data_IF_605650246756
#
_entry.id   IF_605650246756
#
_cell.length_a   1.000
_cell.length_b   1.000
_cell.length_c   1.000
_cell.angle_alpha   90.00
_cell.angle_beta   90.00
_cell.angle_gamma   90.00
#
_symmetry.space_group_name_H-M   'P 1'
#
loop_
_entity.id
_entity.type
_entity.pdbx_description
1 polymer ?
#
# COMPACT_ATOMS: atom_id res chain seq x y z
N UNK A 1 -32.93 -12.08 21.20
CA UNK A 1 -31.92 -12.39 21.46
C UNK A 1 -30.96 -12.80 20.05
N UNK A 2 -31.20 -13.42 18.83
CA UNK A 2 -31.03 -13.53 17.51
C UNK A 2 -30.59 -12.13 16.97
N UNK A 3 -31.79 -11.20 17.11
CA UNK A 3 -31.94 -9.64 16.67
C UNK A 3 -30.88 -8.69 16.63
N UNK A 4 -29.97 -9.24 18.47
CA UNK A 4 -29.09 -8.45 18.95
C UNK A 4 -27.56 -9.01 17.94
N UNK A 5 -27.93 -10.22 18.14
CA UNK A 5 -26.45 -10.93 17.22
C UNK A 5 -26.15 -10.37 15.90
N UNK A 6 -27.53 -9.84 14.92
CA UNK A 6 -27.19 -10.01 13.76
C UNK A 6 -26.82 -8.45 13.85
N UNK A 7 -27.19 -7.74 14.33
CA UNK A 7 -26.92 -5.99 14.42
C UNK A 7 -25.23 -5.68 14.80
N UNK A 8 -25.03 -7.12 16.25
CA UNK A 8 -23.22 -6.81 16.19
C UNK A 8 -22.42 -7.27 15.16
N UNK A 9 -22.43 -8.21 14.31
CA UNK A 9 -21.84 -8.92 13.11
C UNK A 9 -21.89 -7.85 11.99
N UNK A 10 -23.19 -7.35 11.67
CA UNK A 10 -23.55 -6.48 10.66
C UNK A 10 -22.63 -5.23 10.96
N UNK A 11 -22.35 -4.64 12.12
CA UNK A 11 -21.48 -3.58 13.22
C UNK A 11 -20.16 -3.97 13.02
N UNK A 12 -19.58 -5.05 12.85
CA UNK A 12 -18.17 -5.02 13.10
C UNK A 12 -17.72 -5.46 11.78
N UNK A 13 -18.54 -5.89 10.78
CA UNK A 13 -18.07 -6.07 9.26
C UNK A 13 -18.07 -4.40 8.71
N UNK A 14 -19.13 -3.53 9.16
CA UNK A 14 -18.73 -2.44 8.98
C UNK A 14 -17.65 -1.86 9.38
N UNK A 15 -16.92 -2.05 10.64
CA UNK A 15 -15.62 -0.88 10.74
C UNK A 15 -15.04 -1.65 10.52
N UNK A 16 -14.91 -3.12 9.74
CA UNK A 16 -13.43 -3.24 9.13
C UNK A 16 -13.40 -2.88 7.48
N UNK A 17 -14.62 -2.59 7.13
CA UNK A 17 -14.20 -1.91 6.05
C UNK A 17 -13.88 -0.66 5.53
N UNK A 18 -13.94 0.48 6.34
CA UNK A 18 -13.76 1.24 6.12
C UNK A 18 -12.26 2.22 6.58
N UNK A 19 -11.31 1.76 7.30
CA UNK A 19 -10.06 2.14 7.50
C UNK A 19 -8.82 1.39 7.12
N UNK A 20 -8.97 1.53 5.31
CA UNK A 20 -7.66 0.80 4.85
C UNK A 20 -6.87 2.06 3.87
N UNK A 21 -6.67 3.14 3.84
CA UNK A 21 -6.25 3.73 3.27
C UNK A 21 -5.15 4.03 2.43
N UNK A 22 -4.83 4.34 1.05
CA UNK A 22 -3.62 4.21 0.75
C UNK A 22 -2.86 4.91 0.69
N UNK A 23 -1.23 4.91 1.51
CA UNK A 23 -0.41 5.91 2.68
C UNK A 23 0.92 5.16 1.82
N UNK A 24 1.84 6.17 1.81
CA UNK A 24 3.20 6.57 2.47
C UNK A 24 3.54 5.30 3.41
N UNK A 25 4.77 4.65 3.70
CA UNK A 25 4.99 3.53 4.90
C UNK A 25 6.69 3.73 4.69
N UNK A 26 7.31 4.39 5.61
CA UNK A 26 8.43 4.14 5.39
C UNK A 26 9.37 2.84 5.95
N UNK A 27 9.96 2.20 4.62
CA UNK A 27 10.70 0.52 5.18
C UNK A 27 12.08 0.84 4.83
N UNK A 28 12.74 -0.37 5.48
CA UNK A 28 14.06 -0.20 5.63
C UNK A 28 14.56 -1.71 4.22
N UNK A 29 15.48 -1.03 3.37
CA UNK A 29 16.04 -1.79 2.78
C UNK A 29 17.04 -2.28 2.13
N UNK A 30 17.81 -3.55 2.43
CA UNK A 30 19.37 -3.43 1.93
C UNK A 30 19.42 -3.39 0.38
N UNK A 31 20.59 -2.98 0.10
CA UNK A 31 21.44 -2.67 -0.99
C UNK A 31 22.79 -3.65 -1.02
N UNK A 32 22.46 -4.33 -2.07
CA UNK A 32 23.36 -6.02 -1.99
C UNK A 32 24.11 -5.41 -3.56
N UNK A 33 25.40 -4.60 -3.50
CA UNK A 33 26.08 -4.72 -5.02
C UNK A 33 27.10 -5.65 -4.84
N UNK A 34 27.73 -6.14 -5.46
CA UNK A 34 28.78 -6.84 -5.77
C UNK A 34 30.19 -6.33 -5.74
N UNK A 35 30.97 -6.55 -5.09
CA UNK A 35 31.97 -5.80 -4.42
C UNK A 35 31.98 -4.39 -3.76
N UNK A 36 31.05 -3.97 -3.23
CA UNK A 36 30.93 -3.01 -2.14
C UNK A 36 30.54 -3.71 -1.17
N UNK A 37 30.60 -2.99 0.86
CA UNK A 37 30.54 -3.31 1.60
C UNK A 37 28.43 -3.38 1.48
N UNK A 38 27.49 -3.96 1.97
CA UNK A 38 26.09 -4.02 2.27
C UNK A 38 25.84 -2.66 3.21
N UNK A 39 24.89 -1.78 2.34
CA UNK A 39 23.85 -0.87 3.19
C UNK A 39 22.25 -0.85 3.29
N UNK A 40 22.62 -0.27 4.50
CA UNK A 40 20.65 -0.47 4.73
C UNK A 40 20.28 0.97 4.53
N UNK A 41 19.32 1.30 3.53
CA UNK A 41 18.64 2.56 3.39
C UNK A 41 17.11 2.52 3.71
N UNK A 42 16.72 3.57 3.88
CA UNK A 42 15.38 4.11 4.29
C UNK A 42 14.57 4.33 3.26
N UNK A 43 13.57 3.73 2.61
CA UNK A 43 13.05 4.40 1.76
C UNK A 43 11.42 4.22 1.72
N UNK A 44 10.55 5.18 1.04
CA UNK A 44 9.20 5.15 1.09
C UNK A 44 8.86 3.91 0.31
N UNK A 45 7.93 3.38 0.82
CA UNK A 45 6.63 2.37 -0.31
C UNK A 45 5.02 2.74 0.08
N UNK A 46 4.45 2.33 -0.71
CA UNK A 46 2.81 2.61 -1.02
C UNK A 46 2.06 1.31 -0.54
N UNK A 47 1.59 1.49 0.85
CA UNK A 47 0.77 0.54 1.00
C UNK A 47 -0.82 0.69 1.70
N UNK A 48 -1.65 -0.08 2.07
CA UNK A 48 -3.23 0.14 1.79
C UNK A 48 -4.12 -1.07 0.60
N UNK A 49 -5.01 -0.35 1.11
CA UNK A 49 -6.37 -1.29 0.13
C UNK A 49 -6.96 -0.58 -0.46
N UNK A 50 -7.41 -0.81 -1.67
CA UNK A 50 -7.95 0.16 -2.76
C UNK A 50 -8.95 -0.83 -3.15
N UNK A 51 -10.21 0.06 -3.42
CA UNK A 51 -12.03 -0.20 -4.27
C UNK A 51 -11.51 -0.94 -5.57
N UNK A 52 -11.76 -1.99 -5.63
CA UNK A 52 -12.08 -3.14 -6.90
C UNK A 52 -13.33 -3.15 -7.22
N UNK A 53 -14.21 -3.28 -8.33
CA UNK A 53 -15.36 -3.52 -8.44
C UNK A 53 -15.40 -4.77 -9.73
N UNK A 54 -16.21 -5.80 -10.04
CA UNK A 54 -16.02 -6.36 -11.20
C UNK A 54 -17.39 -7.00 -11.11
N UNK A 55 -18.03 -6.82 -12.54
CA UNK A 55 -18.93 -7.11 -12.82
C UNK A 55 -19.28 -7.95 -14.43
N UNK A 56 -20.37 -9.10 -14.71
CA UNK A 56 -20.24 -9.33 -15.71
C UNK A 56 -20.76 -8.54 -16.86
N UNK A 57 -20.21 -8.44 -17.51
CA UNK A 57 -20.45 -7.78 -19.18
C UNK A 57 -21.62 -8.88 -19.96
N UNK A 58 -22.67 -8.17 -20.06
CA UNK A 58 -23.40 -9.09 -20.60
C UNK A 58 -23.44 -9.13 -22.45
N UNK A 59 -22.67 -7.93 -23.24
CA UNK A 59 -22.39 -7.90 -24.32
C UNK A 59 -21.10 -8.98 -24.89
N UNK A 60 -19.91 -9.15 -24.18
CA UNK A 60 -18.95 -9.78 -24.14
C UNK A 60 -18.05 -10.87 -23.36
N UNK A 61 -19.37 -11.50 -22.76
CA UNK A 61 -19.69 -12.79 -22.22
C UNK A 61 -17.58 -12.78 -20.71
N UNK A 62 -17.79 -11.45 -20.92
CA UNK A 62 -16.37 -11.15 -19.98
C UNK A 62 -16.70 -10.25 -18.76
N UNK A 63 -15.72 -10.64 -18.13
CA UNK A 63 -16.02 -9.64 -16.92
C UNK A 63 -15.41 -8.34 -17.06
N UNK A 64 -16.12 -7.11 -16.92
CA UNK A 64 -15.57 -5.96 -16.88
C UNK A 64 -15.21 -5.43 -15.32
N UNK A 65 -13.66 -4.97 -15.19
CA UNK A 65 -13.22 -4.31 -14.05
C UNK A 65 -12.89 -3.37 -13.70
N UNK A 66 -13.20 -2.07 -12.66
CA UNK A 66 -13.01 -1.26 -12.14
C UNK A 66 -12.22 -1.17 -10.76
N UNK A 67 -11.21 -1.08 -11.19
CA UNK A 67 -10.04 -1.43 -9.67
C UNK A 67 -9.35 0.10 -9.66
N UNK A 68 -8.82 0.08 -8.61
CA UNK A 68 -7.82 0.99 -8.12
C UNK A 68 -6.45 0.10 -7.35
N UNK A 69 -5.06 0.64 -7.58
CA UNK A 69 -4.14 0.19 -6.91
C UNK A 69 -3.36 1.23 -6.40
N UNK A 70 -3.38 0.37 -4.83
CA UNK A 70 -2.04 1.35 -4.06
C UNK A 70 -0.92 1.24 -4.84
N UNK A 71 -0.32 2.72 -5.49
CA UNK A 71 0.78 2.74 -6.27
C UNK A 71 1.83 3.85 -5.64
N UNK A 72 2.96 4.15 -6.10
CA UNK A 72 3.91 4.97 -5.86
C UNK A 72 3.32 5.81 -7.27
N UNK A 73 3.10 7.47 -7.01
CA UNK A 73 2.32 8.37 -8.30
C UNK A 73 3.67 9.24 -8.28
N UNK A 74 4.23 9.67 -7.19
CA UNK A 74 5.54 10.46 -7.31
C UNK A 74 6.42 10.15 -6.73
N UNK A 75 7.81 9.98 -7.28
CA UNK A 75 9.19 9.29 -6.83
C UNK A 75 10.18 10.50 -7.06
N UNK A 76 11.40 10.59 -5.77
CA UNK A 76 12.25 11.11 -6.22
C UNK A 76 13.25 9.64 -5.71
N UNK A 77 14.75 10.18 -6.69
CA UNK A 77 15.20 9.21 -6.96
C UNK A 77 16.47 9.90 -5.75
N UNK A 78 17.36 8.78 -5.13
CA UNK A 78 18.16 9.69 -4.17
C UNK A 78 19.84 8.91 -4.27
N UNK A 79 20.64 9.72 -4.78
CA UNK A 79 21.87 8.81 -4.63
C UNK A 79 22.60 8.34 -3.52
N UNK A 80 23.09 7.41 -3.60
CA UNK A 80 23.61 6.72 -2.39
C UNK A 80 24.77 7.71 -1.29
N UNK A 81 25.53 8.49 -2.49
CA UNK A 81 26.17 9.64 -1.83
C UNK A 81 24.99 10.54 -0.81
N UNK A 82 24.35 11.00 -1.01
CA UNK A 82 23.10 11.77 -0.85
C UNK A 82 22.50 11.01 -0.02
N UNK A 83 22.25 10.06 0.69
CA UNK A 83 22.19 8.70 1.63
C UNK A 83 22.72 8.93 2.99
N UNK A 84 23.98 8.93 2.59
CA UNK A 84 25.07 9.41 3.92
C UNK A 84 25.27 10.56 4.77
N UNK A 85 24.55 11.62 4.03
CA UNK A 85 24.11 12.94 4.33
C UNK A 85 23.49 13.20 5.16
N UNK A 86 22.18 11.82 4.99
CA UNK A 86 20.59 12.22 5.79
C UNK A 86 19.92 11.08 6.40
N UNK A 87 21.46 10.93 7.27
CA UNK A 87 20.71 9.66 8.41
C UNK A 87 20.10 9.97 9.77
N UNK A 88 19.39 11.32 9.48
CA UNK A 88 18.47 11.27 10.58
C UNK A 88 17.07 12.11 9.91
N UNK A 89 16.75 11.74 8.69
CA UNK A 89 15.80 12.46 8.24
C UNK A 89 14.90 11.41 7.16
N UNK A 90 13.37 11.11 7.37
CA UNK A 90 12.41 10.44 6.96
C UNK A 90 12.47 11.40 5.72
N UNK A 91 12.67 11.40 4.19
CA UNK A 91 11.92 11.85 3.04
C UNK A 91 10.21 11.23 3.10
N UNK A 92 9.86 12.81 3.82
CA UNK A 92 8.44 12.66 3.30
C UNK A 92 8.28 13.85 2.07
#
# INVERSE_FOLDING_TARGET
MFLLVLLCCCFSTACAGLIKECRVVGAEELIDEEGCDLSIVRVNRCSGQCLSFSFPNPNTRKNTVHAKCCRMVDSEWVSHESLHAHKDGMFT
#
